data_IF_847862581880
#
_entry.id   IF_847862581880
#
_cell.length_a   1.000
_cell.length_b   1.000
_cell.length_c   1.000
_cell.angle_alpha   90.00
_cell.angle_beta   90.00
_cell.angle_gamma   90.00
#
_symmetry.space_group_name_H-M   'P 1'
#
loop_
_entity.id
_entity.type
_entity.pdbx_description
1 polymer ?
#
# COMPACT_ATOMS: atom_id res chain seq x y z
N UNK A 1 21.20 -22.21 -3.35
CA UNK A 1 20.98 -20.66 -3.63
C UNK A 1 19.20 -20.82 -3.31
N UNK A 2 19.00 -21.98 -2.21
CA UNK A 2 17.70 -20.97 -1.99
C UNK A 2 17.17 -20.04 -0.78
N UNK A 3 18.71 -19.69 -0.03
CA UNK A 3 17.99 -18.74 1.06
C UNK A 3 18.58 -17.44 0.05
N UNK A 4 18.87 -17.25 -0.86
CA UNK A 4 18.73 -16.27 -1.40
C UNK A 4 17.42 -15.16 -2.22
N UNK A 5 17.22 -16.48 -2.67
CA UNK A 5 15.66 -16.09 -3.06
C UNK A 5 15.05 -15.97 -2.18
N UNK A 6 15.02 -16.29 -1.60
CA UNK A 6 13.66 -16.39 0.20
C UNK A 6 14.30 -14.67 0.41
N UNK A 7 15.25 -14.09 0.40
CA UNK A 7 15.77 -13.33 0.92
C UNK A 7 15.51 -12.40 -0.20
N UNK A 8 15.74 -11.92 -1.28
CA UNK A 8 15.07 -11.02 -2.26
C UNK A 8 13.21 -11.18 -2.32
N UNK A 9 12.84 -12.31 -2.32
CA UNK A 9 11.36 -12.22 -1.86
C UNK A 9 11.02 -11.32 -0.68
N UNK A 10 11.79 -11.66 0.20
CA UNK A 10 11.70 -10.51 1.39
C UNK A 10 11.79 -9.15 1.06
N UNK A 11 12.31 -8.65 0.46
CA UNK A 11 13.36 -7.43 0.29
C UNK A 11 12.07 -7.04 -0.55
N UNK A 12 11.59 -7.58 -1.75
CA UNK A 12 10.32 -6.81 -2.62
C UNK A 12 9.23 -6.60 -1.68
N UNK A 13 8.80 -7.39 -0.65
CA UNK A 13 7.82 -6.99 0.20
C UNK A 13 8.04 -5.27 1.27
N UNK A 14 9.24 -5.32 1.59
CA UNK A 14 9.79 -4.35 2.56
C UNK A 14 9.33 -3.21 1.17
N UNK A 15 10.00 -3.01 -0.24
CA UNK A 15 9.32 -1.95 -1.05
C UNK A 15 7.96 -1.70 -1.76
N UNK A 16 6.95 -2.71 -0.85
CA UNK A 16 5.88 -2.40 -1.19
C UNK A 16 4.90 -2.21 -0.27
N UNK A 17 5.49 -2.53 0.99
CA UNK A 17 5.29 -1.76 2.04
C UNK A 17 5.63 -0.41 2.19
N UNK A 18 6.20 -0.29 2.01
CA UNK A 18 6.70 1.61 2.02
C UNK A 18 5.98 2.22 1.23
N UNK A 19 5.35 1.83 -0.18
CA UNK A 19 5.03 2.15 -1.20
C UNK A 19 3.55 2.44 -0.36
N UNK A 20 2.85 1.32 0.06
CA UNK A 20 1.36 1.49 0.77
C UNK A 20 0.87 2.12 1.76
N UNK A 21 2.40 2.42 2.35
CA UNK A 21 2.60 3.08 3.62
C UNK A 21 2.03 4.85 3.14
N UNK A 22 2.75 5.02 1.96
CA UNK A 22 2.87 6.56 1.77
C UNK A 22 1.16 7.06 0.55
N UNK A 23 0.80 5.71 0.13
CA UNK A 23 -0.29 5.67 -0.32
C UNK A 23 -1.51 6.11 0.31
N UNK A 24 -1.46 4.87 1.82
CA UNK A 24 -2.68 5.13 2.71
C UNK A 24 -2.75 6.98 3.57
N UNK A 25 -1.41 7.13 3.57
CA UNK A 25 -1.40 8.71 4.42
C UNK A 25 -2.03 9.63 3.05
N UNK A 26 -1.56 9.55 1.83
CA UNK A 26 -2.16 10.48 0.90
C UNK A 26 -3.41 10.39 0.52
N UNK A 27 -4.60 9.36 1.39
CA UNK A 27 -5.81 8.96 1.00
C UNK A 27 -6.51 9.29 2.13
N UNK A 28 -5.64 9.01 3.66
CA UNK A 28 -6.34 9.47 4.61
C UNK A 28 -6.72 11.48 4.33
N UNK A 29 -5.86 11.78 3.96
CA UNK A 29 -6.30 13.21 4.01
C UNK A 29 -7.35 13.76 3.14
N UNK A 30 -7.59 12.98 2.18
CA UNK A 30 -8.61 13.68 1.07
C UNK A 30 -8.79 14.32 0.42
N UNK A 31 -7.64 15.18 0.45
CA UNK A 31 -7.23 16.03 -0.25
C UNK A 31 -6.70 15.49 -1.44
N UNK A 32 -6.26 14.69 -2.09
CA UNK A 32 -5.77 14.19 -3.38
C UNK A 32 -6.75 13.75 -4.05
N UNK A 33 -6.79 14.72 -5.05
CA UNK A 33 -7.76 15.20 -6.17
C UNK A 33 -7.70 14.13 -7.23
N UNK A 34 -6.68 12.98 -7.42
CA UNK A 34 -6.80 12.31 -8.62
C UNK A 34 -6.51 10.78 -8.14
N UNK A 35 -6.80 10.81 -6.70
CA UNK A 35 -6.65 8.91 -6.36
C UNK A 35 -8.65 9.29 -5.25
N UNK A 36 -9.13 8.47 -5.93
CA UNK A 36 -10.64 8.70 -6.00
C UNK A 36 -10.74 7.11 -5.20
N UNK A 37 -11.50 7.26 -4.05
CA UNK A 37 -11.56 6.21 -3.33
C UNK A 37 -13.05 6.05 -2.72
N UNK A 38 -14.20 5.02 -3.56
CA UNK A 38 -15.66 4.81 -3.24
C UNK A 38 -16.00 4.32 -2.36
N UNK A 39 -15.91 5.72 -1.08
CA UNK A 39 -16.95 5.33 0.43
C UNK A 39 -17.83 4.82 0.41
N UNK A 40 -18.15 2.93 0.19
CA UNK A 40 -19.12 2.39 0.47
C UNK A 40 -20.02 2.84 1.79
N UNK A 41 -20.65 3.64 1.94
CA UNK A 41 -22.22 3.37 2.61
C UNK A 41 -22.32 1.99 3.42
N UNK A 42 -21.56 1.51 4.34
CA UNK A 42 -22.28 0.53 5.40
C UNK A 42 -23.40 1.51 5.81
N UNK A 43 -24.65 0.47 5.56
CA UNK A 43 -25.90 0.56 5.96
C UNK A 43 -25.55 -0.39 7.14
N UNK A 44 -25.73 0.14 8.23
CA UNK A 44 -26.36 -0.64 9.46
C UNK A 44 -27.81 0.06 9.33
#
# INVERSE_FOLDING_TARGET
KKRIRKTIWKKKGYWVALKAFSLAKSLSTGNSKSFFVQQIQTLE
#
